data_IF_894728187372
#
_entry.id   IF_894728187372
#
_cell.length_a   1.000
_cell.length_b   1.000
_cell.length_c   1.000
_cell.angle_alpha   90.00
_cell.angle_beta   90.00
_cell.angle_gamma   90.00
#
_symmetry.space_group_name_H-M   'P 1'
#
loop_
_entity.id
_entity.type
_entity.pdbx_description
1 polymer ?
#
# COMPACT_ATOMS: atom_id res chain seq x y z
N UNK A 1 -4.90 -11.52 -5.17
CA UNK A 1 -5.37 -9.97 -4.89
C UNK A 1 -4.52 -8.93 -5.68
N UNK A 2 -4.60 -7.92 -5.29
CA UNK A 2 -3.81 -6.67 -5.80
C UNK A 2 -2.24 -6.57 -5.40
N UNK A 3 -1.96 -7.60 -3.97
CA UNK A 3 -0.74 -7.85 -3.96
C UNK A 3 -0.23 -9.58 -3.66
N UNK A 4 0.50 -9.97 -3.71
CA UNK A 4 1.33 -11.53 -3.65
C UNK A 4 0.60 -12.04 -2.73
N UNK A 5 0.47 -13.33 -2.72
CA UNK A 5 0.21 -14.30 -1.55
C UNK A 5 1.25 -14.57 -0.88
N UNK A 6 1.67 -14.24 0.74
CA UNK A 6 2.90 -14.56 1.39
C UNK A 6 2.77 -14.12 2.90
N UNK A 7 3.30 -14.48 3.52
CA UNK A 7 3.81 -13.64 4.82
C UNK A 7 3.92 -12.26 4.76
N UNK A 8 4.90 -12.02 3.64
CA UNK A 8 5.36 -10.49 3.65
C UNK A 8 4.25 -9.86 2.18
N UNK A 9 4.29 -8.00 2.29
CA UNK A 9 4.19 -7.58 1.40
C UNK A 9 2.59 -8.17 0.73
N UNK A 10 1.83 -8.56 1.61
CA UNK A 10 0.13 -9.06 1.61
C UNK A 10 -0.41 -8.01 1.48
N UNK A 11 -0.59 -7.01 2.54
CA UNK A 11 -1.67 -6.01 2.85
C UNK A 11 -1.26 -4.91 1.91
N UNK A 12 -2.58 -4.73 1.13
CA UNK A 12 -2.33 -3.25 0.12
C UNK A 12 -2.92 -2.52 0.87
N UNK A 13 -2.07 -0.99 0.40
CA UNK A 13 -2.09 0.50 0.99
C UNK A 13 -1.71 1.11 0.13
N UNK A 14 -2.27 2.52 0.31
CA UNK A 14 -2.13 3.67 -0.86
C UNK A 14 -1.17 4.05 0.69
N UNK A 15 -0.09 4.58 0.05
CA UNK A 15 1.21 5.16 0.52
C UNK A 15 1.81 6.55 0.03
N UNK A 16 2.05 7.20 0.96
CA UNK A 16 2.95 8.31 0.57
C UNK A 16 4.41 8.19 -0.05
N UNK A 17 5.32 8.96 0.21
CA UNK A 17 6.98 8.99 0.39
C UNK A 17 7.38 7.80 0.53
N UNK A 18 8.00 7.33 0.19
CA UNK A 18 9.01 6.33 0.84
C UNK A 18 10.38 6.50 0.96
N UNK A 19 10.60 6.01 2.26
CA UNK A 19 12.51 5.86 2.43
C UNK A 19 13.22 4.62 2.06
N UNK A 20 14.30 4.77 1.20
CA UNK A 20 14.75 3.94 0.50
C UNK A 20 14.02 3.17 -0.54
N UNK A 21 12.61 3.32 -0.57
CA UNK A 21 11.99 2.25 -1.34
C UNK A 21 11.29 1.13 -0.40
N UNK A 22 11.54 1.46 0.55
CA UNK A 22 11.16 0.51 1.94
C UNK A 22 10.35 0.53 2.84
N UNK A 23 10.39 1.63 3.29
CA UNK A 23 9.65 2.19 4.52
C UNK A 23 8.95 3.44 4.00
N UNK A 24 7.10 3.28 4.01
CA UNK A 24 6.74 3.86 3.62
C UNK A 24 5.84 4.70 4.72
N UNK A 25 5.73 6.48 4.36
CA UNK A 25 5.05 7.01 5.56
C UNK A 25 3.59 7.51 5.00
N UNK A 26 2.56 7.75 5.94
CA UNK A 26 0.89 7.96 5.33
C UNK A 26 0.21 6.96 4.80
N UNK A 27 0.65 5.54 5.09
CA UNK A 27 -0.32 4.79 4.91
C UNK A 27 -1.28 4.49 4.95
N UNK A 28 -2.69 4.24 4.39
CA UNK A 28 -4.21 4.38 4.29
C UNK A 28 -4.45 3.18 4.01
N UNK A 29 -5.50 2.15 4.60
CA UNK A 29 -6.68 1.34 4.10
C UNK A 29 -7.18 1.76 2.88
N UNK A 30 -6.94 1.07 1.23
CA UNK A 30 -7.93 1.48 0.47
C UNK A 30 -9.49 1.28 0.46
N UNK A 31 -10.04 2.18 0.84
CA UNK A 31 -11.74 1.70 1.21
C UNK A 31 -12.49 1.29 -0.35
N UNK A 32 -11.88 1.17 -1.00
CA UNK A 32 -12.74 0.88 -2.05
C UNK A 32 -12.00 -0.72 -3.18
N UNK A 33 -12.69 -1.33 -3.40
CA UNK A 33 -12.38 -2.72 -3.97
C UNK A 33 -11.61 -2.43 -4.86
N UNK A 34 -10.55 -2.94 -5.20
CA UNK A 34 -9.53 -3.35 -6.25
C UNK A 34 -10.11 -4.73 -6.93
N UNK A 35 -9.75 -4.25 -8.47
CA UNK A 35 -10.49 -5.43 -9.42
C UNK A 35 -9.26 -5.34 -10.47
N UNK A 36 -9.62 -6.52 -11.55
CA UNK A 36 -8.47 -6.45 -12.77
C UNK A 36 -8.94 -4.71 -13.35
N UNK A 37 -10.37 -4.31 -13.48
CA UNK A 37 -11.03 -3.10 -13.97
C UNK A 37 -10.40 -2.21 -13.08
N UNK A 38 -10.19 -1.87 -11.95
CA UNK A 38 -9.82 -1.04 -11.25
C UNK A 38 -8.69 -1.11 -10.16
N UNK A 39 -7.51 -1.32 -10.85
CA UNK A 39 -6.30 -1.80 -10.14
C UNK A 39 -6.28 -0.81 -8.79
N UNK A 40 -5.27 -1.41 -7.63
CA UNK A 40 -5.00 -0.50 -6.64
C UNK A 40 -4.31 0.60 -6.63
N UNK A 41 -3.39 0.73 -8.04
CA UNK A 41 -3.01 1.57 -8.79
C UNK A 41 -3.43 3.11 -8.82
N UNK A 42 -4.13 2.60 -9.46
CA UNK A 42 -5.94 3.62 -9.66
C UNK A 42 -6.52 3.93 -8.37
N UNK A 43 -6.89 3.51 -7.59
CA UNK A 43 -7.28 3.54 -6.10
C UNK A 43 -6.48 4.74 -5.34
N UNK A 44 -5.49 4.38 -5.45
CA UNK A 44 -4.49 5.35 -4.94
C UNK A 44 -4.49 6.43 -5.15
N UNK A 45 -4.04 6.32 -6.45
CA UNK A 45 -3.57 7.56 -7.49
C UNK A 45 -4.64 8.53 -7.45
N UNK A 46 -6.16 8.34 -7.21
CA UNK A 46 -7.42 8.94 -6.87
C UNK A 46 -7.21 9.78 -5.64
N UNK A 47 -6.24 9.65 -4.59
CA UNK A 47 -6.03 9.92 -3.19
C UNK A 47 -4.72 10.76 -3.52
N UNK A 48 -4.10 10.72 -4.36
CA UNK A 48 -2.30 11.29 -4.44
C UNK A 48 -1.47 10.26 -3.53
N UNK A 49 -1.82 9.02 -3.92
CA UNK A 49 -0.41 8.18 -3.45
C UNK A 49 -0.51 7.43 -3.49
N UNK A 50 0.82 6.22 -3.64
CA UNK A 50 1.24 5.33 -4.35
C UNK A 50 0.88 3.77 -4.26
N UNK A 51 0.25 2.87 -4.82
CA UNK A 51 -0.19 1.51 -4.45
C UNK A 51 1.09 0.66 -4.10
N UNK A 52 1.05 0.45 -2.92
CA UNK A 52 2.11 -0.64 -2.11
C UNK A 52 1.36 -1.75 -1.51
N UNK A 53 2.29 -2.51 -1.72
CA UNK A 53 1.77 -4.13 -1.09
C UNK A 53 2.60 -4.26 0.47
N UNK A 54 2.25 -4.03 1.71
CA UNK A 54 2.92 -3.99 2.91
C UNK A 54 2.88 -5.41 3.79
N UNK A 55 3.79 -5.30 5.03
CA UNK A 55 3.76 -6.53 5.54
C UNK A 55 3.11 -6.21 6.91
N UNK A 56 3.34 -5.47 7.81
CA UNK A 56 2.65 -4.78 9.21
C UNK A 56 3.26 -3.57 9.44
N UNK A 57 2.67 -2.54 10.00
CA UNK A 57 2.81 -1.30 10.35
C UNK A 57 3.94 -1.76 11.30
N UNK A 58 5.19 -0.84 11.54
CA UNK A 58 6.11 -0.70 12.83
C UNK A 58 5.33 0.92 12.90
N UNK A 59 4.41 0.47 14.45
CA UNK A 59 4.50 1.38 15.34
C UNK A 59 5.10 2.78 15.28
N UNK A 60 4.94 4.21 15.14
CA UNK A 60 5.98 4.93 15.36
C UNK A 60 6.94 5.15 13.95
N UNK A 61 7.39 4.29 13.19
CA UNK A 61 8.27 4.36 11.92
C UNK A 61 8.05 4.59 10.67
N UNK A 62 6.92 4.08 10.47
CA UNK A 62 5.90 3.68 9.09
C UNK A 62 5.96 2.14 8.52
N UNK A 63 5.25 1.99 8.00
CA UNK A 63 4.97 0.68 7.39
C UNK A 63 5.92 0.05 6.02
N UNK A 64 6.72 -1.31 6.47
CA UNK A 64 7.18 -1.87 5.44
C UNK A 64 6.45 -2.05 4.11
N UNK A 65 6.68 -1.52 3.20
CA UNK A 65 6.06 -1.68 1.81
C UNK A 65 7.94 -1.90 0.64
#
# INVERSE_FOLDING_TARGET
GPCPAGVTNNIPKCCGAGILDLLYLDCKTPTEVTSPLNPLSAVCARVGLQAKCCTIGIDGLGVLC
#
